data_IF_990299803398
#
_entry.id   IF_990299803398
#
_cell.length_a   1.000
_cell.length_b   1.000
_cell.length_c   1.000
_cell.angle_alpha   90.00
_cell.angle_beta   90.00
_cell.angle_gamma   90.00
#
_symmetry.space_group_name_H-M   'P 1'
#
loop_
_entity.id
_entity.type
_entity.pdbx_description
1 polymer ?
#
# COMPACT_ATOMS: atom_id res chain seq x y z
N UNK A 1 -20.62 1.79 5.39
CA UNK A 1 -19.37 1.88 4.84
C UNK A 1 -19.06 1.90 3.51
N UNK A 2 -18.30 3.11 3.36
CA UNK A 2 -17.41 2.61 2.00
C UNK A 2 -16.89 1.52 1.03
N UNK A 3 -16.99 1.58 -0.33
CA UNK A 3 -16.12 0.14 -0.64
C UNK A 3 -14.77 0.29 -0.37
N UNK A 4 -14.00 1.06 -0.22
CA UNK A 4 -12.74 1.52 0.05
C UNK A 4 -12.54 0.97 1.73
N UNK A 5 -13.53 1.69 3.25
CA UNK A 5 -13.45 0.98 4.07
C UNK A 5 -13.46 -0.27 4.53
N UNK A 6 -13.96 -1.20 3.86
CA UNK A 6 -14.66 -2.54 3.63
C UNK A 6 -12.92 -3.16 3.10
N UNK A 7 -12.62 -2.79 2.06
CA UNK A 7 -11.14 -2.81 1.54
C UNK A 7 -9.94 -2.82 3.09
N UNK A 8 -10.02 -1.72 3.31
CA UNK A 8 -8.95 -1.48 4.58
C UNK A 8 -9.30 -2.31 5.76
N UNK A 9 -10.28 -2.61 6.11
CA UNK A 9 -10.62 -3.41 7.18
C UNK A 9 -10.15 -4.67 7.03
N UNK A 10 -10.78 -5.32 5.73
CA UNK A 10 -10.11 -6.54 5.42
C UNK A 10 -8.46 -6.53 5.51
N UNK A 11 -8.13 -5.65 5.21
CA UNK A 11 -6.55 -5.41 5.08
C UNK A 11 -6.17 -5.39 6.72
N UNK A 12 -6.67 -4.66 7.62
CA UNK A 12 -6.54 -4.26 9.11
C UNK A 12 -6.26 -6.13 9.64
N UNK A 13 -7.20 -6.72 9.29
CA UNK A 13 -7.68 -8.19 9.67
C UNK A 13 -6.72 -9.27 9.09
N UNK A 14 -5.90 -9.02 8.09
CA UNK A 14 -5.30 -10.05 7.50
C UNK A 14 -4.52 -9.46 6.56
N UNK A 15 -3.06 -8.58 7.07
CA UNK A 15 -2.59 -7.77 6.03
C UNK A 15 -1.73 -8.93 5.09
N UNK A 16 -1.33 -10.02 5.49
CA UNK A 16 -0.22 -10.69 4.49
C UNK A 16 -0.42 -11.44 3.45
N UNK A 17 -1.92 -11.15 3.08
CA UNK A 17 -2.95 -12.26 2.19
C UNK A 17 -3.15 -10.79 0.69
N UNK A 18 -2.79 -9.42 1.14
CA UNK A 18 -3.21 -8.59 0.59
C UNK A 18 -2.35 -8.17 -1.02
N UNK A 19 -3.20 -8.54 -1.91
CA UNK A 19 -2.68 -8.18 -3.34
C UNK A 19 -2.41 -6.69 -3.69
N UNK A 20 -1.16 -6.18 -4.08
CA UNK A 20 -0.69 -5.23 -4.99
C UNK A 20 -1.89 -4.31 -5.50
N UNK A 21 -2.59 -5.30 -6.35
CA UNK A 21 -3.78 -4.07 -6.90
C UNK A 21 -4.70 -3.57 -6.10
N UNK A 22 -5.65 -4.77 -4.97
CA UNK A 22 -6.30 -4.48 -4.23
C UNK A 22 -5.97 -2.72 -3.01
N UNK A 23 -4.20 -2.97 -2.86
CA UNK A 23 -3.39 -1.59 -1.89
C UNK A 23 -3.74 -0.32 -2.63
N UNK A 24 -3.73 -0.53 -3.96
CA UNK A 24 -3.59 0.80 -5.10
C UNK A 24 -4.60 1.75 -4.79
N UNK A 25 -5.82 1.05 -4.59
CA UNK A 25 -7.06 1.99 -4.62
C UNK A 25 -7.18 2.65 -3.48
N UNK A 26 -6.78 1.78 -2.26
CA UNK A 26 -6.38 2.55 -0.65
C UNK A 26 -5.31 3.69 -1.03
N UNK A 27 -4.42 3.52 -1.19
CA UNK A 27 -3.19 4.15 -1.36
C UNK A 27 -3.25 5.67 -1.98
N UNK A 28 -3.96 5.63 -3.30
CA UNK A 28 -4.97 6.72 -3.52
C UNK A 28 -5.45 7.44 -2.90
N UNK A 29 -6.59 6.67 -1.88
CA UNK A 29 -7.40 7.74 -1.09
C UNK A 29 -6.75 8.26 0.14
N UNK A 30 -5.63 7.70 0.45
CA UNK A 30 -5.02 8.79 1.69
C UNK A 30 -3.92 9.37 1.18
N UNK A 31 -3.52 9.83 -0.42
CA UNK A 31 -2.77 11.08 -0.85
C UNK A 31 -1.35 9.78 -0.86
N UNK A 32 -1.23 9.04 -0.78
CA UNK A 32 0.33 7.93 -1.07
C UNK A 32 -0.01 7.54 -2.27
N UNK A 33 1.49 8.20 -2.60
CA UNK A 33 2.15 7.15 -4.08
C UNK A 33 2.92 6.20 -4.00
N UNK A 34 3.30 5.34 -5.17
CA UNK A 34 4.02 5.02 -5.07
C UNK A 34 4.97 4.62 -6.81
N UNK A 35 6.25 4.37 -6.51
CA UNK A 35 7.33 3.77 -7.48
C UNK A 35 7.48 2.30 -7.97
N UNK A 36 7.07 1.83 -9.46
CA UNK A 36 7.03 0.47 -9.64
C UNK A 36 8.46 0.28 -9.52
N UNK A 37 8.78 -1.11 -9.09
CA UNK A 37 10.33 -1.53 -8.97
C UNK A 37 10.71 -1.97 -9.88
N UNK A 38 11.67 -1.37 -10.32
CA UNK A 38 13.07 -1.66 -11.87
C UNK A 38 13.29 -2.98 -12.26
N UNK A 39 13.07 -3.60 -11.11
CA UNK A 39 13.49 -5.04 -11.18
C UNK A 39 13.18 -6.72 -9.57
N UNK A 40 12.52 -5.93 -8.93
CA UNK A 40 11.92 -6.47 -7.55
C UNK A 40 10.61 -6.68 -7.34
N UNK A 41 10.58 -7.21 -6.23
CA UNK A 41 9.32 -7.40 -5.69
C UNK A 41 8.64 -6.55 -4.79
N UNK A 42 9.74 -5.48 -4.33
CA UNK A 42 9.58 -4.55 -3.28
C UNK A 42 9.05 -2.97 -4.15
N UNK A 43 7.69 -2.85 -3.46
CA UNK A 43 6.83 -1.67 -3.85
C UNK A 43 7.57 -0.36 -2.72
N UNK A 44 7.75 0.69 -3.39
CA UNK A 44 8.69 1.72 -2.46
C UNK A 44 7.32 3.22 -2.63
N UNK A 45 6.23 2.93 -1.41
CA UNK A 45 5.55 3.83 -1.49
C UNK A 45 5.71 5.21 -0.71
N UNK A 46 4.96 6.52 -0.80
CA UNK A 46 5.66 7.79 -0.15
C UNK A 46 4.38 8.64 -0.60
N UNK A 47 4.12 9.80 0.79
CA UNK A 47 3.17 10.65 0.90
C UNK A 47 4.18 12.10 0.36
N UNK A 48 3.61 12.72 -0.86
CA UNK A 48 4.31 13.82 -0.66
C UNK A 48 4.53 15.01 0.09
N UNK A 49 3.87 15.27 1.16
CA UNK A 49 3.70 16.05 2.30
C UNK A 49 4.21 15.58 3.52
N UNK A 50 4.73 14.44 3.69
CA UNK A 50 6.15 13.48 4.54
C UNK A 50 7.46 14.06 3.95
N UNK A 51 8.09 14.37 4.85
CA UNK A 51 9.20 14.06 4.36
C UNK A 51 9.95 12.64 4.70
N UNK A 52 10.15 12.05 3.95
CA UNK A 52 10.82 10.60 3.93
C UNK A 52 10.71 9.88 4.77
N UNK A 53 9.23 9.15 5.64
CA UNK A 53 9.54 7.57 6.05
C UNK A 53 9.54 6.62 5.32
N UNK A 54 11.03 6.23 4.48
CA UNK A 54 10.79 5.04 3.92
C UNK A 54 10.39 3.62 4.99
N UNK A 55 9.40 3.39 5.10
CA UNK A 55 9.26 2.40 5.17
C UNK A 55 9.53 1.24 4.57
N UNK A 56 10.14 0.22 4.31
CA UNK A 56 10.28 -1.03 3.74
C UNK A 56 9.72 -2.45 4.01
N UNK A 57 8.20 -2.26 3.29
CA UNK A 57 7.44 -3.57 3.48
C UNK A 57 8.20 -4.37 2.98
N UNK A 58 8.14 -6.15 3.68
CA UNK A 58 8.80 -6.97 3.00
C UNK A 58 7.03 -7.75 2.69
N UNK A 59 6.75 -8.08 2.16
CA UNK A 59 5.62 -8.85 1.70
C UNK A 59 6.38 -10.46 1.59
N UNK A 60 6.85 -11.37 2.15
CA UNK A 60 7.18 -12.59 2.09
C UNK A 60 5.84 -13.16 1.80
N UNK A 61 6.62 -14.13 -0.02
CA UNK A 61 5.47 -14.93 -0.12
C UNK A 61 5.66 -16.23 0.21
#
# INVERSE_FOLDING_TARGET
MSKIGKRFERLLQNPNDIKWDELLPILRSFDIYYDEPDGGSHWIVYHKNLDILAYQYTVIG
#
